data_IF_029264195533
#
_entry.id   IF_029264195533
#
_cell.length_a   1.000
_cell.length_b   1.000
_cell.length_c   1.000
_cell.angle_alpha   90.00
_cell.angle_beta   90.00
_cell.angle_gamma   90.00
#
_symmetry.space_group_name_H-M   'P 1'
#
loop_
_entity.id
_entity.type
_entity.pdbx_description
1 polymer ?
#
# COMPACT_ATOMS: atom_id res chain seq x y z
N UNK A 1 -18.80 -35.77 -47.51
CA UNK A 1 -18.87 -34.19 -46.89
C UNK A 1 -18.78 -33.33 -45.59
N UNK A 2 -17.57 -33.49 -45.22
CA UNK A 2 -17.29 -33.08 -44.05
C UNK A 2 -16.92 -31.43 -43.71
N UNK A 3 -17.79 -30.83 -42.94
CA UNK A 3 -17.89 -29.59 -42.71
C UNK A 3 -16.66 -29.05 -41.82
N UNK A 4 -15.53 -28.56 -42.61
CA UNK A 4 -14.49 -27.82 -41.90
C UNK A 4 -15.22 -26.81 -41.09
N UNK A 5 -15.11 -26.83 -39.86
CA UNK A 5 -15.67 -25.89 -38.96
C UNK A 5 -14.41 -25.06 -38.78
N UNK A 6 -14.72 -23.75 -38.97
CA UNK A 6 -13.66 -22.35 -38.78
C UNK A 6 -12.80 -22.93 -37.57
N UNK A 7 -11.46 -23.22 -37.36
CA UNK A 7 -10.90 -23.59 -36.10
C UNK A 7 -10.17 -21.35 -35.81
N UNK A 8 -10.18 -21.02 -37.15
CA UNK A 8 -9.37 -19.54 -37.03
C UNK A 8 -10.59 -18.50 -36.26
N UNK A 9 -11.68 -18.51 -36.00
CA UNK A 9 -12.68 -17.59 -35.41
C UNK A 9 -12.52 -17.63 -34.11
N UNK A 10 -12.42 -18.93 -33.27
CA UNK A 10 -12.24 -19.02 -31.75
C UNK A 10 -10.31 -18.43 -30.80
N UNK A 11 -9.57 -18.61 -31.78
CA UNK A 11 -8.55 -18.40 -31.32
C UNK A 11 -7.92 -16.54 -31.09
N UNK A 12 -8.35 -16.07 -31.94
CA UNK A 12 -8.39 -14.58 -32.24
C UNK A 12 -9.68 -14.15 -30.77
N UNK A 13 -10.50 -14.70 -30.83
CA UNK A 13 -11.37 -14.35 -29.50
C UNK A 13 -10.73 -14.21 -28.16
N UNK A 14 -10.08 -15.84 -28.22
CA UNK A 14 -9.57 -16.62 -27.01
C UNK A 14 -7.74 -15.21 -26.66
N UNK A 15 -7.40 -15.31 -27.58
CA UNK A 15 -6.30 -14.06 -27.26
C UNK A 15 -6.90 -12.68 -26.83
N UNK A 16 -7.51 -12.11 -27.76
CA UNK A 16 -8.67 -10.97 -26.97
C UNK A 16 -8.85 -10.47 -26.19
N UNK A 17 -9.69 -11.90 -25.75
CA UNK A 17 -10.16 -12.01 -24.16
C UNK A 17 -9.31 -12.04 -23.19
N UNK A 18 -7.93 -12.88 -23.64
CA UNK A 18 -6.73 -12.90 -22.68
C UNK A 18 -6.10 -11.72 -22.57
N UNK A 19 -5.74 -10.84 -23.45
CA UNK A 19 -5.09 -9.83 -23.38
C UNK A 19 -6.18 -8.53 -23.18
N UNK A 20 -7.06 -8.19 -22.56
CA UNK A 20 -8.36 -7.64 -22.09
C UNK A 20 -8.13 -7.64 -20.85
N UNK A 21 -8.03 -9.10 -20.39
CA UNK A 21 -7.99 -9.44 -18.85
C UNK A 21 -6.35 -9.03 -18.19
N UNK A 22 -5.56 -9.42 -18.64
CA UNK A 22 -4.21 -8.93 -18.45
C UNK A 22 -3.78 -7.58 -17.91
N UNK A 23 -4.76 -6.68 -19.22
CA UNK A 23 -4.39 -4.98 -18.87
C UNK A 23 -5.21 -4.39 -17.68
N UNK A 24 -6.38 -5.06 -17.65
CA UNK A 24 -7.47 -4.59 -16.93
C UNK A 24 -6.93 -5.27 -15.02
N UNK A 25 -6.29 -6.29 -15.09
CA UNK A 25 -5.80 -6.75 -14.37
C UNK A 25 -4.43 -6.04 -13.42
N UNK A 26 -3.27 -5.43 -14.57
CA UNK A 26 -2.56 -4.93 -14.52
C UNK A 26 -3.11 -3.16 -13.68
N UNK A 27 -3.89 -2.60 -13.97
CA UNK A 27 -4.45 -1.43 -13.71
C UNK A 27 -4.98 -1.42 -12.24
N UNK A 28 -5.77 -2.96 -11.77
CA UNK A 28 -6.15 -3.11 -10.54
C UNK A 28 -5.39 -2.94 -9.15
N UNK A 29 -4.25 -3.84 -9.80
CA UNK A 29 -3.20 -4.21 -8.99
C UNK A 29 -2.11 -2.57 -8.85
N UNK A 30 -2.10 -2.17 -9.81
CA UNK A 30 -1.65 -0.71 -9.62
C UNK A 30 -2.25 0.30 -8.64
N UNK A 31 -3.50 -0.15 -8.70
CA UNK A 31 -4.23 1.17 -7.90
C UNK A 31 -4.70 0.41 -6.46
N UNK A 32 -4.10 -0.97 -5.67
CA UNK A 32 -4.60 -1.67 -5.00
C UNK A 32 -3.29 -1.00 -4.19
N UNK A 33 -2.08 -1.62 -5.04
CA UNK A 33 -0.60 -1.43 -4.48
C UNK A 33 -0.81 0.23 -3.85
N UNK A 34 -1.42 1.42 -4.93
CA UNK A 34 -1.01 2.61 -4.38
C UNK A 34 -1.38 2.94 -3.34
N UNK A 35 -2.50 2.18 -3.20
CA UNK A 35 -3.75 2.43 -1.91
C UNK A 35 -3.33 1.87 -0.63
N UNK A 36 -2.14 1.02 -1.02
CA UNK A 36 -1.88 -0.04 0.34
C UNK A 36 -2.49 -0.93 0.46
N UNK A 37 -3.15 -1.62 -0.44
CA UNK A 37 -4.84 -2.17 -0.18
C UNK A 37 -4.74 -3.17 -1.08
N UNK A 38 -3.13 -3.85 -1.42
CA UNK A 38 -2.82 -4.83 -1.96
C UNK A 38 -3.05 -5.88 -0.55
N UNK A 39 -3.23 -7.03 -1.00
CA UNK A 39 -3.08 -8.39 -0.19
C UNK A 39 -1.38 -9.20 -0.52
N UNK A 40 -0.62 -8.96 0.34
CA UNK A 40 0.76 -9.57 0.34
C UNK A 40 0.43 -11.07 0.17
N UNK A 41 -0.41 -12.15 0.35
CA UNK A 41 -0.71 -12.94 0.15
C UNK A 41 -1.42 -13.93 -0.19
N UNK A 42 -2.21 -13.54 -1.66
CA UNK A 42 -3.30 -13.57 -1.89
C UNK A 42 -3.03 -15.35 -2.18
N UNK A 43 -2.55 -16.08 -1.99
CA UNK A 43 -2.02 -17.27 -1.96
C UNK A 43 -2.64 -18.06 -0.64
N UNK A 44 -2.99 -17.08 0.32
CA UNK A 44 -3.43 -17.97 1.57
C UNK A 44 -4.99 -18.10 1.35
N UNK A 45 -5.44 -17.37 0.80
CA UNK A 45 -6.61 -17.45 0.88
C UNK A 45 -7.20 -18.62 0.63
N UNK A 46 -8.46 -19.69 0.42
CA UNK A 46 -8.25 -20.96 0.52
C UNK A 46 -9.98 -20.84 0.05
N UNK A 47 -10.54 -19.63 0.16
CA UNK A 47 -11.82 -19.77 0.55
C UNK A 47 -12.76 -20.26 -0.99
N UNK A 48 -13.66 -20.90 -0.86
CA UNK A 48 -14.29 -21.37 -2.08
C UNK A 48 -14.89 -20.20 -2.98
N UNK A 49 -15.55 -19.21 -2.65
CA UNK A 49 -15.55 -17.80 -2.75
C UNK A 49 -14.52 -17.36 -3.97
N UNK A 50 -13.44 -17.42 -3.57
CA UNK A 50 -12.70 -16.81 -4.62
C UNK A 50 -12.00 -17.76 -5.36
N UNK A 51 -12.16 -18.95 -5.14
CA UNK A 51 -11.56 -19.98 -6.05
C UNK A 51 -12.17 -20.12 -7.20
N UNK A 52 -13.91 -20.27 -7.00
CA UNK A 52 -14.88 -20.43 -7.92
C UNK A 52 -15.75 -19.52 -8.75
N UNK A 53 -14.97 -18.16 -8.36
CA UNK A 53 -15.93 -17.41 -8.74
C UNK A 53 -14.64 -15.64 -9.17
N UNK A 54 -14.93 -14.89 -10.45
CA UNK A 54 -14.08 -14.38 -10.84
C UNK A 54 -14.21 -13.06 -10.06
N UNK A 55 -15.55 -12.78 -9.78
CA UNK A 55 -15.78 -11.68 -9.03
C UNK A 55 -14.63 -11.29 -7.60
N UNK A 56 -14.46 -12.26 -6.84
CA UNK A 56 -13.98 -12.07 -5.74
C UNK A 56 -11.91 -12.11 -6.08
N UNK A 57 -11.96 -11.65 -5.82
CA UNK A 57 -9.94 -10.83 -5.60
C UNK A 57 -9.09 -11.30 -4.68
N UNK A 58 -8.43 -12.19 -4.54
CA UNK A 58 -7.97 -12.36 -3.20
C UNK A 58 -6.49 -11.55 -3.21
N UNK A 59 -6.18 -10.73 -4.54
CA UNK A 59 -5.27 -9.48 -4.36
C UNK A 59 -5.97 -8.51 -3.33
N UNK A 60 -7.12 -8.43 -3.46
CA UNK A 60 -7.70 -7.21 -2.73
C UNK A 60 -8.24 -7.27 -1.38
N UNK A 61 -7.38 -6.74 -0.14
CA UNK A 61 -7.01 -6.58 0.97
C UNK A 61 -8.32 -6.26 1.44
N UNK A 62 -9.37 -5.55 0.98
CA UNK A 62 -10.60 -4.66 1.65
C UNK A 62 -11.75 -5.92 1.45
N UNK A 63 -11.90 -6.59 0.08
CA UNK A 63 -12.58 -7.73 -0.46
C UNK A 63 -12.65 -8.73 0.26
N UNK A 64 -11.26 -9.33 0.85
CA UNK A 64 -10.62 -10.48 1.95
C UNK A 64 -11.62 -10.46 2.98
N UNK A 65 -11.48 -9.38 3.82
CA UNK A 65 -11.49 -8.93 4.98
C UNK A 65 -12.89 -9.10 5.01
N UNK A 66 -13.89 -8.14 4.46
CA UNK A 66 -15.30 -7.97 4.14
C UNK A 66 -15.68 -9.70 4.33
N UNK A 67 -15.15 -10.56 2.77
CA UNK A 67 -16.03 -11.85 3.29
C UNK A 67 -15.40 -12.67 3.94
N UNK A 68 -14.10 -12.34 4.75
CA UNK A 68 -14.31 -12.99 6.02
C UNK A 68 -15.49 -12.78 7.44
N UNK A 69 -15.46 -11.41 7.23
CA UNK A 69 -16.82 -11.54 8.34
C UNK A 69 -17.80 -11.40 7.90
N UNK A 70 -18.26 -11.22 6.89
CA UNK A 70 -19.80 -12.30 6.35
C UNK A 70 -19.63 -13.69 6.45
N UNK A 71 -18.70 -14.16 6.16
CA UNK A 71 -18.99 -15.87 6.29
C UNK A 71 -19.03 -15.85 7.76
N UNK A 72 -18.81 -15.80 8.85
CA UNK A 72 -18.61 -15.76 10.14
C UNK A 72 -20.43 -15.37 10.48
N UNK A 73 -20.48 -14.24 10.00
CA UNK A 73 -21.85 -13.50 10.42
C UNK A 73 -22.91 -13.63 10.04
N UNK A 74 -22.93 -14.43 8.37
CA UNK A 74 -24.22 -14.40 7.67
C UNK A 74 -24.11 -15.90 7.46
N UNK A 75 -22.65 -16.63 7.43
CA UNK A 75 -23.14 -17.67 6.78
C UNK A 75 -22.53 -18.83 7.57
N UNK A 76 -22.33 -18.06 9.34
CA UNK A 76 -22.05 -18.87 10.40
C UNK A 76 -21.17 -19.57 10.74
N UNK A 77 -20.16 -19.57 10.04
CA UNK A 77 -19.07 -20.51 10.00
C UNK A 77 -17.88 -19.97 11.02
N UNK A 78 -17.60 -21.35 11.87
CA UNK A 78 -16.78 -20.82 13.51
C UNK A 78 -15.70 -19.96 12.99
N UNK A 79 -15.46 -19.25 14.02
CA UNK A 79 -14.01 -18.45 13.23
C UNK A 79 -12.99 -19.22 13.30
N UNK A 80 -12.77 -20.01 13.44
CA UNK A 80 -11.44 -21.03 13.27
C UNK A 80 -11.25 -21.51 12.06
N UNK A 81 -12.09 -21.86 11.25
CA UNK A 81 -12.47 -22.61 9.53
C UNK A 81 -12.14 -20.87 8.72
N UNK A 82 -12.89 -20.20 9.70
CA UNK A 82 -12.95 -18.40 8.37
C UNK A 82 -11.59 -17.84 8.49
N UNK A 83 -11.24 -17.94 9.74
CA UNK A 83 -9.53 -17.77 9.77
C UNK A 83 -8.67 -18.39 8.78
N UNK A 84 -8.90 -19.42 8.96
CA UNK A 84 -7.72 -20.66 8.28
C UNK A 84 -8.14 -20.35 6.61
N UNK A 85 -9.41 -20.53 6.20
CA UNK A 85 -9.60 -20.37 5.10
C UNK A 85 -9.36 -18.87 4.35
N UNK A 86 -9.03 -17.85 4.78
CA UNK A 86 -8.86 -16.51 4.12
C UNK A 86 -7.25 -16.41 4.82
N UNK A 87 -6.77 -17.62 5.23
CA UNK A 87 -5.06 -17.21 5.74
C UNK A 87 -4.29 -16.28 6.69
N UNK A 88 -5.40 -16.12 7.47
CA UNK A 88 -4.99 -15.23 9.21
C UNK A 88 -5.58 -15.92 10.55
N UNK A 89 -4.62 -15.46 11.52
CA UNK A 89 -5.04 -15.78 12.79
C UNK A 89 -6.23 -15.32 13.17
N UNK A 90 -6.72 -16.20 13.99
CA UNK A 90 -7.88 -15.68 14.84
C UNK A 90 -7.99 -14.34 15.51
N UNK A 91 -6.80 -13.74 15.68
CA UNK A 91 -6.38 -12.37 16.82
C UNK A 91 -7.02 -11.42 15.65
N UNK A 92 -6.62 -11.73 14.10
CA UNK A 92 -6.92 -10.91 13.32
C UNK A 92 -8.00 -10.81 12.76
N UNK A 93 -9.03 -11.72 12.49
CA UNK A 93 -10.02 -11.75 12.47
C UNK A 93 -10.65 -11.21 13.40
N UNK A 94 -10.53 -10.95 14.97
CA UNK A 94 -11.30 -10.34 15.96
C UNK A 94 -11.12 -9.24 15.96
N UNK A 95 -9.62 -8.50 15.82
CA UNK A 95 -9.63 -7.07 15.45
C UNK A 95 -9.99 -6.67 14.12
N UNK A 96 -9.87 -7.80 13.11
CA UNK A 96 -10.86 -6.95 12.02
C UNK A 96 -12.75 -6.61 11.71
N UNK A 97 -12.88 -7.65 12.56
CA UNK A 97 -14.61 -7.73 12.99
C UNK A 97 -14.78 -6.71 14.08
N UNK A 98 -13.62 -6.09 15.21
CA UNK A 98 -14.30 -5.15 15.89
C UNK A 98 -14.25 -3.86 14.85
N UNK A 99 -13.29 -3.67 14.06
CA UNK A 99 -12.88 -2.33 13.29
C UNK A 99 -14.01 -2.13 12.60
N UNK A 100 -15.08 -3.19 11.82
CA UNK A 100 -15.76 -2.79 11.03
C UNK A 100 -16.99 -2.90 11.43
N UNK A 101 -17.40 -3.15 12.55
CA UNK A 101 -18.76 -2.91 13.69
C UNK A 101 -18.66 -1.91 13.76
N UNK A 102 -17.34 -0.84 14.44
CA UNK A 102 -17.00 0.62 14.71
C UNK A 102 -16.93 1.50 13.99
N UNK A 103 -16.38 1.31 12.36
CA UNK A 103 -16.19 2.21 11.38
C UNK A 103 -16.93 1.50 9.89
N UNK A 104 -17.58 0.42 10.06
CA UNK A 104 -18.25 -0.07 8.83
C UNK A 104 -17.29 -0.80 7.61
N UNK A 105 -17.77 -0.60 6.29
CA UNK A 105 -16.50 -0.82 5.36
C UNK A 105 -15.26 0.09 5.31
N UNK A 106 -15.07 1.49 5.73
CA UNK A 106 -14.23 2.52 5.39
C UNK A 106 -13.18 1.95 6.58
N UNK A 107 -13.50 1.01 7.95
CA UNK A 107 -12.57 0.38 8.52
C UNK A 107 -11.82 -0.27 8.04
N UNK A 108 -11.89 -1.11 7.14
CA UNK A 108 -11.15 -2.10 6.26
C UNK A 108 -10.40 -1.49 5.43
N UNK A 109 -10.71 -0.08 5.03
CA UNK A 109 -9.17 0.05 4.50
C UNK A 109 -8.10 0.29 5.29
N UNK A 110 -6.43 0.19 4.65
CA UNK A 110 -5.41 0.37 5.29
C UNK A 110 -5.05 1.76 5.81
N UNK A 111 -5.03 1.74 6.49
CA UNK A 111 -4.81 3.13 6.80
C UNK A 111 -3.15 3.26 7.26
N UNK A 112 -2.45 3.97 6.32
CA UNK A 112 -0.85 4.68 6.23
C UNK A 112 -0.09 3.95 7.39
N UNK A 113 0.48 3.45 7.72
CA UNK A 113 1.32 3.19 8.77
C UNK A 113 2.35 4.66 9.16
N UNK A 114 2.92 4.44 10.15
CA UNK A 114 3.52 5.75 10.50
C UNK A 114 3.06 7.07 10.81
N UNK A 115 3.82 7.41 11.37
CA UNK A 115 3.48 9.22 11.66
C UNK A 115 3.60 9.76 10.36
N UNK A 116 2.76 10.85 9.86
CA UNK A 116 2.34 11.50 9.12
C UNK A 116 3.63 12.45 8.51
N UNK A 117 4.24 13.33 9.26
CA UNK A 117 5.28 13.83 9.32
C UNK A 117 6.66 13.49 10.43
N UNK A 118 7.63 13.89 10.23
CA UNK A 118 8.89 13.73 10.84
C UNK A 118 8.69 14.84 12.24
N UNK A 119 8.38 14.39 13.46
CA UNK A 119 8.23 15.05 14.29
C UNK A 119 9.35 15.92 15.55
N UNK A 120 10.67 15.11 15.00
CA UNK A 120 11.45 16.05 15.26
C UNK A 120 12.62 16.39 14.27
N UNK A 121 12.36 16.49 13.32
CA UNK A 121 13.13 17.07 11.93
C UNK A 121 12.33 17.83 10.87
N UNK A 122 11.56 19.24 11.83
CA UNK A 122 10.95 20.15 11.08
C UNK A 122 11.43 20.47 9.78
N UNK A 123 11.20 21.06 8.73
CA UNK A 123 11.14 22.28 7.49
C UNK A 123 12.41 23.29 8.22
N UNK A 124 11.80 23.99 9.38
CA UNK A 124 13.03 25.14 10.30
C UNK A 124 14.47 24.37 10.72
N UNK A 125 14.10 23.21 11.03
CA UNK A 125 15.34 22.10 11.61
C UNK A 125 16.03 22.00 10.23
N UNK A 126 15.43 21.96 9.05
CA UNK A 126 16.36 20.92 7.71
C UNK A 126 17.15 22.51 7.38
N UNK A 127 16.35 23.48 7.32
CA UNK A 127 16.58 24.67 6.44
C UNK A 127 18.12 24.73 7.49
N UNK A 128 18.06 24.82 8.58
CA UNK A 128 18.93 25.34 9.91
C UNK A 128 20.34 24.71 9.13
N UNK A 129 19.73 23.57 9.10
CA UNK A 129 20.98 22.29 9.16
C UNK A 129 21.78 22.75 7.26
N UNK A 130 20.56 23.15 6.39
CA UNK A 130 21.66 23.10 5.15
C UNK A 130 21.79 24.59 4.73
N UNK A 131 21.68 25.59 5.33
CA UNK A 131 22.54 26.76 6.08
C UNK A 131 23.65 26.49 6.98
N UNK A 132 23.81 25.93 7.71
CA UNK A 132 24.83 25.59 8.49
C UNK A 132 25.83 24.71 8.09
N UNK A 133 25.63 23.84 6.96
CA UNK A 133 26.56 23.17 5.94
C UNK A 133 27.09 24.22 5.23
N UNK A 134 26.67 24.96 4.83
CA UNK A 134 27.16 26.12 3.73
C UNK A 134 27.96 26.88 4.16
N UNK A 135 27.52 27.43 5.74
CA UNK A 135 28.50 28.28 6.31
C UNK A 135 30.06 27.75 7.03
N UNK A 136 30.90 26.72 6.99
CA UNK A 136 31.69 26.17 6.87
C UNK A 136 32.02 25.46 8.52
N UNK A 137 30.62 25.76 9.02
CA UNK A 137 31.04 25.64 10.69
C UNK A 137 30.90 24.42 10.91
N UNK A 138 31.09 23.45 10.08
CA UNK A 138 30.64 21.87 9.78
C UNK A 138 32.00 21.94 10.05
N UNK A 139 32.85 22.39 10.53
CA UNK A 139 34.52 21.91 10.85
C UNK A 139 34.77 22.15 12.35
N UNK A 140 34.00 22.94 12.62
CA UNK A 140 34.26 23.36 14.60
C UNK A 140 32.87 21.79 15.36
N UNK A 141 31.85 22.28 14.87
CA UNK A 141 30.96 21.46 15.77
C UNK A 141 30.01 20.08 15.07
N UNK A 142 29.53 19.08 16.02
CA UNK A 142 28.57 18.51 15.83
C UNK A 142 27.14 18.72 15.29
N UNK A 143 26.64 18.54 13.87
CA UNK A 143 25.25 19.04 13.85
C UNK A 143 24.09 18.94 14.61
N UNK A 144 24.21 17.57 15.47
CA UNK A 144 23.27 17.33 16.48
C UNK A 144 23.48 18.52 17.81
N UNK A 145 24.73 18.66 18.22
CA UNK A 145 25.21 19.76 18.94
C UNK A 145 24.00 21.12 18.38
N UNK A 146 24.42 21.47 17.37
CA UNK A 146 24.12 22.96 16.79
C UNK A 146 22.63 22.77 16.66
N UNK A 147 21.75 21.64 16.30
CA UNK A 147 20.57 21.63 16.44
C UNK A 147 20.37 21.85 18.05
N UNK A 148 20.57 20.97 18.76
CA UNK A 148 19.84 20.92 20.10
C UNK A 148 20.39 22.55 20.97
N UNK A 149 21.10 23.13 20.74
CA UNK A 149 21.51 24.65 21.05
C UNK A 149 20.37 25.55 20.33
N UNK A 150 20.13 25.55 19.02
CA UNK A 150 19.65 25.88 18.58
C UNK A 150 17.79 25.84 18.58
N UNK A 151 17.47 24.68 18.99
CA UNK A 151 16.09 24.49 18.91
C UNK A 151 15.78 23.68 20.11
N UNK A 152 16.71 23.50 21.09
CA UNK A 152 16.18 22.49 21.69
C UNK A 152 16.14 21.17 22.19
N UNK A 153 16.27 20.23 20.77
CA UNK A 153 16.04 19.06 19.93
C UNK A 153 16.95 18.06 20.01
N UNK A 154 17.02 16.98 20.63
CA UNK A 154 17.83 15.92 20.67
C UNK A 154 17.71 15.44 19.31
N UNK A 155 18.18 15.53 18.19
CA UNK A 155 18.05 14.56 17.18
C UNK A 155 19.25 13.50 17.04
N UNK A 156 18.88 12.35 16.55
CA UNK A 156 20.14 11.49 16.06
C UNK A 156 21.32 12.47 14.49
N UNK A 157 21.83 12.81 14.29
CA UNK A 157 22.47 13.18 12.76
C UNK A 157 22.07 12.08 11.77
N UNK A 158 22.19 10.33 12.02
CA UNK A 158 21.39 9.78 10.57
C UNK A 158 20.31 10.58 10.34
N UNK A 159 19.16 10.50 11.09
CA UNK A 159 18.10 10.96 11.26
C UNK A 159 18.09 12.24 10.38
N UNK A 160 18.63 13.43 10.99
CA UNK A 160 18.79 14.91 10.49
C UNK A 160 18.97 14.41 8.43
N UNK A 161 20.21 13.34 8.60
CA UNK A 161 20.60 12.85 6.88
C UNK A 161 19.67 12.39 5.90
N UNK A 162 18.88 11.95 7.11
CA UNK A 162 17.51 10.58 5.98
C UNK A 162 16.48 11.57 5.99
N UNK A 163 16.22 12.67 6.93
CA UNK A 163 15.15 13.60 6.44
C UNK A 163 15.79 14.82 5.25
N UNK A 164 16.86 15.00 4.85
CA UNK A 164 17.20 15.85 4.34
C UNK A 164 16.96 14.79 2.55
N UNK A 165 17.71 13.87 2.76
CA UNK A 165 17.32 12.61 1.32
C UNK A 165 15.60 12.51 0.89
N UNK A 166 14.95 12.62 1.81
CA UNK A 166 13.27 12.84 2.16
C UNK A 166 13.43 13.84 0.78
N UNK A 167 13.84 14.42 1.43
CA UNK A 167 13.44 16.41 1.02
C UNK A 167 13.57 16.05 -0.50
N UNK A 168 14.89 16.05 -0.72
CA UNK A 168 15.83 16.65 -2.04
C UNK A 168 14.46 15.45 -2.70
N UNK A 169 14.79 14.24 -2.64
CA UNK A 169 13.58 13.55 -3.52
C UNK A 169 12.29 13.87 -3.90
N UNK A 170 11.78 14.28 -2.68
CA UNK A 170 10.08 15.20 -2.78
C UNK A 170 10.58 15.94 -4.18
N UNK A 171 10.99 16.87 -3.89
CA UNK A 171 11.83 18.16 -4.29
C UNK A 171 11.48 17.36 -5.74
N UNK A 172 12.68 16.03 -6.21
CA UNK A 172 12.78 15.76 -8.11
C UNK A 172 11.49 15.33 -7.89
N UNK A 173 10.84 14.24 -7.40
CA UNK A 173 9.77 13.96 -8.19
C UNK A 173 8.30 15.09 -8.56
N UNK A 174 8.40 16.15 -7.50
CA UNK A 174 7.64 17.13 -8.03
C UNK A 174 8.09 17.82 -9.16
N UNK A 175 9.01 17.86 -9.40
CA UNK A 175 9.90 18.74 -10.76
C UNK A 175 9.30 17.69 -11.64
N UNK A 176 9.62 16.35 -11.83
CA UNK A 176 9.08 15.37 -12.88
C UNK A 176 7.91 15.24 -13.10
N UNK A 177 6.70 15.34 -11.94
CA UNK A 177 5.58 15.39 -12.34
C UNK A 177 5.20 17.09 -12.87
N UNK A 178 5.39 18.04 -13.11
CA UNK A 178 5.27 19.20 -13.59
C UNK A 178 5.57 19.17 -14.64
N UNK A 179 6.74 18.45 -15.70
CA UNK A 179 7.39 18.07 -16.84
C UNK A 179 6.32 17.71 -17.39
N UNK A 180 6.14 16.58 -17.26
CA UNK A 180 5.04 15.67 -17.50
C UNK A 180 3.93 16.01 -18.18
N UNK A 181 3.07 17.45 -17.92
CA UNK A 181 1.73 17.63 -17.61
C UNK A 181 1.70 18.64 -19.20
N UNK A 182 2.72 18.82 -19.81
CA UNK A 182 2.36 19.80 -21.21
C UNK A 182 2.73 18.95 -22.46
N UNK A 183 1.76 18.04 -22.81
CA UNK A 183 1.76 17.64 -23.86
C UNK A 183 0.49 17.02 -24.25
#
# INVERSE_FOLDING_TARGET
MYKIVDKARNVDVFILTHMKTKTHDNHKVSALRSQGALNPRPDRVSDESFINNDFFDARDRVQVRYEMIRRHRIDEHPVSEVASSFGVSRQTFYVTDAIFSREGLAGLLPRRRGPKAAHKCTDEILDFVEQWRSSGDAATENIAEAVRRRFGVIINPRSIDRALQRRKKNVSRKQQSNDSGFF
#
